data_IF_000198868152
#
_entry.id   IF_000198868152
#
_cell.length_a   1.000
_cell.length_b   1.000
_cell.length_c   1.000
_cell.angle_alpha   90.00
_cell.angle_beta   90.00
_cell.angle_gamma   90.00
#
_symmetry.space_group_name_H-M   'P 1'
#
loop_
_entity.id
_entity.type
_entity.pdbx_description
1 polymer ?
#
# COMPACT_ATOMS: atom_id res chain seq x y z
N UNK A 1 -25.89 -40.23 135.17
CA UNK A 1 -23.70 -40.11 134.49
C UNK A 1 -23.70 -41.07 133.43
N UNK A 2 -23.97 -42.54 133.55
CA UNK A 2 -23.63 -43.63 132.77
C UNK A 2 -24.05 -42.87 131.04
N UNK A 3 -25.35 -42.62 131.03
CA UNK A 3 -25.75 -42.98 129.11
C UNK A 3 -24.71 -41.69 128.66
N UNK A 4 -24.44 -40.69 129.26
CA UNK A 4 -23.16 -39.44 128.34
C UNK A 4 -21.84 -40.16 128.05
N UNK A 5 -21.17 -40.70 129.10
CA UNK A 5 -20.38 -41.43 128.45
C UNK A 5 -20.24 -42.70 127.67
N UNK A 6 -21.20 -43.12 127.34
CA UNK A 6 -21.74 -44.39 126.46
C UNK A 6 -21.39 -43.65 125.20
N UNK A 7 -22.07 -42.14 124.95
CA UNK A 7 -22.28 -41.72 123.59
C UNK A 7 -20.90 -40.52 123.29
N UNK A 8 -20.07 -41.07 124.43
CA UNK A 8 -18.90 -40.03 123.72
C UNK A 8 -18.04 -41.29 122.87
N UNK A 9 -17.72 -40.32 121.58
CA UNK A 9 -17.07 -41.35 120.81
C UNK A 9 -15.22 -41.29 121.37
N UNK A 10 -15.00 -42.32 121.19
CA UNK A 10 -13.22 -42.32 121.74
C UNK A 10 -12.62 -41.36 120.15
N UNK A 11 -11.89 -40.51 121.08
CA UNK A 11 -10.84 -39.78 120.55
C UNK A 11 -10.54 -39.86 119.23
N UNK A 12 -9.89 -40.97 118.76
CA UNK A 12 -9.84 -41.46 117.43
C UNK A 12 -10.65 -41.39 116.63
N UNK A 13 -11.71 -41.74 116.95
CA UNK A 13 -13.02 -41.76 115.97
C UNK A 13 -13.57 -40.51 115.81
N UNK A 14 -13.48 -39.26 116.86
CA UNK A 14 -14.04 -38.12 116.83
C UNK A 14 -12.63 -37.25 116.04
N UNK A 15 -11.52 -37.48 115.72
CA UNK A 15 -10.71 -36.85 114.99
C UNK A 15 -10.76 -37.54 114.24
N UNK A 16 -11.41 -38.46 113.81
CA UNK A 16 -11.70 -38.93 112.07
C UNK A 16 -12.45 -38.71 111.30
N UNK A 17 -13.71 -38.23 112.61
CA UNK A 17 -14.89 -37.30 111.88
C UNK A 17 -14.51 -35.90 111.48
N UNK A 18 -13.58 -35.46 112.74
CA UNK A 18 -13.07 -33.97 112.44
C UNK A 18 -12.91 -33.67 111.23
N UNK A 19 -11.89 -34.99 110.88
CA UNK A 19 -10.91 -34.53 109.39
C UNK A 19 -11.79 -34.65 108.03
N UNK A 20 -12.90 -35.88 108.14
CA UNK A 20 -13.80 -36.21 107.28
C UNK A 20 -14.43 -34.76 107.05
N UNK A 21 -14.89 -33.84 107.82
CA UNK A 21 -15.77 -32.86 108.30
C UNK A 21 -15.47 -31.77 107.65
N UNK A 22 -14.10 -31.75 107.78
CA UNK A 22 -13.42 -30.67 107.17
C UNK A 22 -13.13 -31.10 105.94
N UNK A 23 -12.25 -31.66 105.21
CA UNK A 23 -12.32 -32.16 103.78
C UNK A 23 -13.79 -32.15 103.17
N UNK A 24 -15.03 -32.79 103.77
CA UNK A 24 -15.97 -32.12 103.11
C UNK A 24 -16.57 -30.53 103.12
N UNK A 25 -16.20 -29.65 103.97
CA UNK A 25 -16.16 -28.93 103.83
C UNK A 25 -15.69 -27.60 102.38
N UNK A 26 -13.79 -28.64 102.92
CA UNK A 26 -13.23 -28.45 101.66
C UNK A 26 -14.12 -28.34 100.35
N UNK A 27 -13.98 -29.64 100.32
CA UNK A 27 -14.62 -29.51 98.83
C UNK A 27 -16.02 -29.00 98.49
N UNK A 28 -17.08 -28.92 99.42
CA UNK A 28 -17.93 -27.94 99.12
C UNK A 28 -17.47 -26.52 98.67
N UNK A 29 -16.31 -26.21 99.71
CA UNK A 29 -16.13 -24.80 99.38
C UNK A 29 -15.15 -25.02 97.81
N UNK A 30 -14.77 -25.60 97.46
CA UNK A 30 -13.68 -25.51 96.43
C UNK A 30 -14.90 -25.74 95.05
N UNK A 31 -15.91 -26.67 95.48
CA UNK A 31 -17.16 -26.34 93.99
C UNK A 31 -17.99 -25.60 94.49
N UNK A 32 -18.12 -24.86 95.81
CA UNK A 32 -19.37 -23.59 95.60
C UNK A 32 -18.32 -22.44 94.36
N UNK A 33 -17.00 -22.14 94.91
CA UNK A 33 -16.23 -21.35 94.41
C UNK A 33 -15.77 -21.44 92.76
N UNK A 34 -16.06 -23.04 92.48
CA UNK A 34 -16.06 -23.44 91.04
C UNK A 34 -17.09 -22.65 90.43
N UNK A 35 -18.43 -22.98 91.53
CA UNK A 35 -19.94 -22.27 90.40
C UNK A 35 -20.05 -21.26 90.37
N UNK A 36 -19.16 -20.47 91.05
CA UNK A 36 -19.18 -19.12 91.60
C UNK A 36 -18.44 -18.63 90.47
N UNK A 37 -17.40 -19.58 89.73
CA UNK A 37 -16.62 -18.35 88.85
C UNK A 37 -17.31 -18.07 87.85
N UNK A 38 -17.23 -16.70 87.36
CA UNK A 38 -17.97 -15.57 86.49
C UNK A 38 -18.17 -16.49 85.39
N UNK A 39 -17.32 -17.48 84.56
CA UNK A 39 -17.87 -17.88 83.07
C UNK A 39 -18.65 -18.86 83.47
N UNK A 40 -18.26 -19.40 84.32
CA UNK A 40 -19.96 -20.45 84.87
C UNK A 40 -21.15 -19.90 85.36
N UNK A 41 -20.89 -18.94 85.80
CA UNK A 41 -22.33 -18.14 86.18
C UNK A 41 -22.89 -17.08 84.80
N UNK A 42 -21.93 -17.07 84.44
CA UNK A 42 -22.30 -16.44 82.97
C UNK A 42 -22.86 -17.56 81.64
N UNK A 43 -22.54 -18.79 81.94
CA UNK A 43 -22.72 -19.48 80.90
C UNK A 43 -24.55 -20.86 81.41
N UNK A 44 -24.63 -20.62 82.94
CA UNK A 44 -25.64 -20.70 83.84
C UNK A 44 -26.79 -20.08 83.34
N UNK A 45 -26.56 -18.69 83.15
CA UNK A 45 -27.46 -17.66 83.17
C UNK A 45 -27.79 -17.34 81.47
N UNK A 46 -26.99 -18.03 80.93
CA UNK A 46 -27.35 -17.86 79.22
C UNK A 46 -28.39 -19.13 78.90
N UNK A 47 -29.05 -18.95 77.97
CA UNK A 47 -29.95 -20.05 77.33
C UNK A 47 -29.20 -21.13 76.81
N UNK A 48 -29.83 -22.14 77.10
CA UNK A 48 -29.16 -23.33 76.48
C UNK A 48 -28.28 -23.20 75.27
N UNK A 49 -27.58 -23.54 74.81
CA UNK A 49 -26.69 -23.42 73.65
C UNK A 49 -28.01 -24.85 72.87
N UNK A 50 -28.36 -24.64 71.61
CA UNK A 50 -28.96 -25.67 70.61
C UNK A 50 -27.48 -25.77 69.70
N UNK A 51 -27.51 -26.69 69.76
CA UNK A 51 -25.73 -27.11 69.46
C UNK A 51 -26.25 -27.69 67.72
N UNK A 52 -27.57 -28.07 67.49
CA UNK A 52 -27.97 -28.23 66.30
C UNK A 52 -28.24 -27.01 65.00
N UNK A 53 -28.98 -25.67 65.85
CA UNK A 53 -28.57 -24.76 65.19
C UNK A 53 -27.50 -23.87 65.19
N UNK A 54 -26.85 -24.35 65.76
CA UNK A 54 -24.78 -23.60 65.70
C UNK A 54 -24.35 -24.25 64.79
N UNK A 55 -24.00 -25.53 64.64
CA UNK A 55 -23.81 -26.52 63.32
C UNK A 55 -24.88 -25.96 62.06
N UNK A 56 -26.08 -25.77 62.02
CA UNK A 56 -26.09 -25.93 60.67
C UNK A 56 -25.73 -24.16 59.81
N UNK A 57 -25.64 -23.11 61.22
CA UNK A 57 -24.83 -21.92 60.95
C UNK A 57 -23.21 -22.15 60.43
N UNK A 58 -22.92 -22.94 60.93
CA UNK A 58 -21.79 -22.97 60.31
C UNK A 58 -21.63 -23.54 59.26
N UNK A 59 -22.42 -24.82 58.83
CA UNK A 59 -22.76 -25.13 57.18
C UNK A 59 -22.72 -24.21 56.42
N UNK A 60 -23.73 -23.33 56.44
CA UNK A 60 -24.44 -22.25 55.95
C UNK A 60 -23.72 -21.22 55.93
N UNK A 61 -22.56 -20.93 56.77
CA UNK A 61 -21.29 -19.79 56.75
C UNK A 61 -20.21 -20.37 56.03
N UNK A 62 -19.90 -21.99 56.25
CA UNK A 62 -18.98 -22.43 55.13
C UNK A 62 -19.38 -22.37 53.35
N UNK A 63 -20.67 -22.92 53.26
CA UNK A 63 -21.11 -22.98 51.86
C UNK A 63 -21.08 -21.25 51.46
N UNK A 64 -21.06 -20.17 52.22
CA UNK A 64 -21.43 -18.95 51.79
C UNK A 64 -19.98 -18.50 51.49
N UNK A 65 -18.71 -19.29 52.60
CA UNK A 65 -17.26 -18.84 52.16
C UNK A 65 -16.87 -19.26 50.81
N UNK A 66 -17.11 -20.47 50.95
CA UNK A 66 -16.47 -21.54 49.59
C UNK A 66 -17.52 -20.77 48.01
N UNK A 67 -18.52 -20.29 48.28
CA UNK A 67 -19.12 -19.80 47.03
C UNK A 67 -18.19 -18.37 46.73
N UNK A 68 -18.27 -17.52 48.30
CA UNK A 68 -17.56 -16.24 47.90
C UNK A 68 -16.39 -16.45 47.21
N UNK A 69 -15.68 -17.53 48.10
CA UNK A 69 -13.94 -17.64 47.37
C UNK A 69 -14.13 -18.22 45.49
N UNK A 70 -14.91 -19.11 45.27
CA UNK A 70 -14.70 -19.39 43.84
C UNK A 70 -15.01 -18.23 43.20
N UNK A 71 -16.36 -17.36 43.67
CA UNK A 71 -16.78 -16.40 43.00
C UNK A 71 -15.17 -15.19 42.80
N UNK A 72 -14.63 -14.87 43.79
CA UNK A 72 -13.50 -14.26 43.91
C UNK A 72 -12.30 -14.50 42.89
N UNK A 73 -12.00 -15.67 43.10
CA UNK A 73 -10.95 -16.49 42.13
C UNK A 73 -11.22 -16.31 40.64
N UNK A 74 -12.66 -16.71 40.76
CA UNK A 74 -13.48 -16.31 38.95
C UNK A 74 -12.97 -14.82 38.47
N UNK A 75 -13.27 -13.95 39.70
CA UNK A 75 -13.23 -12.29 39.33
C UNK A 75 -11.54 -11.95 38.88
N UNK A 76 -10.93 -12.61 39.89
CA UNK A 76 -9.54 -12.33 39.68
C UNK A 76 -8.92 -12.66 38.23
N UNK A 77 -9.31 -14.55 38.41
CA UNK A 77 -8.43 -14.75 36.70
C UNK A 77 -9.52 -13.67 35.44
N UNK A 78 -10.59 -13.28 35.45
CA UNK A 78 -11.10 -12.76 34.76
C UNK A 78 -10.37 -11.47 34.70
N UNK A 79 -9.84 -10.52 35.74
CA UNK A 79 -9.55 -9.03 35.57
C UNK A 79 -8.09 -9.73 34.97
N UNK A 80 -7.24 -10.48 35.30
CA UNK A 80 -5.75 -10.83 34.44
C UNK A 80 -6.00 -11.24 33.11
N UNK A 81 -7.45 -11.87 32.75
CA UNK A 81 -7.49 -11.85 31.36
C UNK A 81 -7.34 -11.03 30.58
N UNK A 82 -8.50 -9.82 31.01
CA UNK A 82 -8.52 -8.56 30.88
C UNK A 82 -7.55 -7.79 30.27
N UNK A 83 -6.16 -7.80 31.37
CA UNK A 83 -5.35 -6.90 31.52
C UNK A 83 -4.47 -7.79 30.30
N UNK A 84 -4.57 -8.74 30.01
CA UNK A 84 -3.56 -9.45 29.51
C UNK A 84 -4.25 -9.33 27.66
N UNK A 85 -5.32 -9.25 27.52
CA UNK A 85 -5.84 -9.10 26.04
C UNK A 85 -5.70 -7.48 25.83
N UNK A 86 -5.79 -6.45 26.98
CA UNK A 86 -5.73 -5.00 27.05
C UNK A 86 -4.46 -4.90 26.05
N UNK A 87 -3.29 -5.30 26.80
CA UNK A 87 -1.50 -4.81 26.44
C UNK A 87 -1.66 -5.83 24.60
N UNK A 88 -2.19 -6.90 24.60
CA UNK A 88 -2.12 -7.57 23.50
C UNK A 88 -2.44 -6.69 22.67
N UNK A 89 -3.70 -6.24 22.60
CA UNK A 89 -4.53 -5.48 21.70
C UNK A 89 -3.72 -4.05 21.48
N UNK A 90 -3.39 -3.23 22.35
CA UNK A 90 -2.87 -2.15 22.16
C UNK A 90 -1.23 -2.55 21.61
N UNK A 91 -0.43 -3.71 21.86
CA UNK A 91 0.06 -4.11 20.72
C UNK A 91 0.23 -4.19 19.59
N UNK A 92 -0.51 -4.69 19.09
CA UNK A 92 -1.07 -4.93 17.50
C UNK A 92 -1.74 -3.78 17.26
N UNK A 93 -2.53 -2.85 17.98
CA UNK A 93 -3.11 -1.48 17.38
C UNK A 93 -1.91 -0.79 16.98
N UNK A 94 -0.58 -0.47 17.98
CA UNK A 94 0.19 0.24 17.51
C UNK A 94 1.09 -0.54 16.39
N UNK A 95 1.37 -1.40 16.40
CA UNK A 95 1.52 -2.50 15.21
C UNK A 95 1.12 -1.85 13.99
N UNK A 96 -0.31 -1.74 13.93
CA UNK A 96 -0.96 -1.77 12.83
C UNK A 96 -1.04 -0.29 12.30
N UNK A 97 -0.88 0.99 12.96
CA UNK A 97 -0.54 2.08 12.65
C UNK A 97 0.13 2.52 11.79
N UNK A 98 1.21 1.94 11.17
CA UNK A 98 2.02 2.68 10.64
C UNK A 98 1.89 1.62 9.61
N UNK A 99 1.71 0.12 9.24
CA UNK A 99 0.83 -0.63 7.94
C UNK A 99 -0.36 0.16 7.26
N UNK A 100 -1.48 0.75 8.15
CA UNK A 100 -2.52 1.75 7.34
C UNK A 100 -2.03 2.95 7.02
N UNK A 101 -0.65 3.87 7.55
CA UNK A 101 0.09 4.82 6.81
C UNK A 101 0.43 4.64 5.81
N UNK A 102 0.84 3.22 5.41
CA UNK A 102 1.65 2.81 4.59
C UNK A 102 1.17 2.91 3.21
N UNK A 103 0.05 1.77 3.40
CA UNK A 103 -1.61 1.60 2.68
C UNK A 103 -1.91 2.70 2.09
N UNK A 104 -2.18 3.27 3.01
CA UNK A 104 -2.92 4.83 2.33
C UNK A 104 -1.99 5.66 1.96
N UNK A 105 -0.58 5.78 1.90
CA UNK A 105 0.34 6.42 1.09
C UNK A 105 0.51 5.45 -0.17
N UNK A 106 0.33 4.52 -0.13
CA UNK A 106 0.44 3.26 -1.61
C UNK A 106 -0.50 3.38 -2.45
N UNK A 107 -1.54 3.44 -1.75
CA UNK A 107 -3.36 3.94 -2.84
C UNK A 107 -3.22 4.99 -3.19
N UNK A 108 -2.84 6.08 -2.64
CA UNK A 108 -2.68 7.44 -2.92
C UNK A 108 -1.79 7.53 -4.02
N UNK A 109 -0.68 7.17 -4.21
CA UNK A 109 0.01 7.27 -5.45
C UNK A 109 -0.20 6.12 -6.39
N UNK A 110 -0.66 5.52 -6.11
CA UNK A 110 -1.43 5.06 -7.22
C UNK A 110 -2.72 5.24 -7.92
N UNK A 111 -3.21 5.83 -7.02
CA UNK A 111 -4.46 6.84 -7.40
C UNK A 111 -3.65 7.94 -8.41
N UNK A 112 -2.55 8.66 -8.05
CA UNK A 112 -2.19 9.82 -8.34
C UNK A 112 -1.19 9.17 -10.04
N UNK A 113 -1.07 8.18 -10.44
CA UNK A 113 0.22 7.45 -11.61
C UNK A 113 -0.97 6.92 -12.41
N UNK A 114 -2.53 6.77 -11.62
CA UNK A 114 -3.42 5.87 -12.74
C UNK A 114 -4.17 7.53 -13.23
N UNK A 115 -3.58 8.24 -13.11
CA UNK A 115 -4.76 9.76 -13.22
C UNK A 115 -5.79 10.30 -12.19
N UNK A 116 -5.83 9.73 -11.02
CA UNK A 116 -7.28 9.82 -10.53
C UNK A 116 -6.56 10.57 -9.34
N UNK A 117 -7.26 10.93 -8.07
CA UNK A 117 -7.15 11.74 -6.72
C UNK A 117 -7.04 12.95 -7.21
N UNK A 118 -5.80 13.68 -6.32
CA UNK A 118 -5.61 15.12 -6.93
C UNK A 118 -5.01 15.07 -8.38
N UNK A 119 -4.92 14.16 -9.03
CA UNK A 119 -3.78 14.61 -10.35
C UNK A 119 -5.15 15.31 -11.40
N UNK A 120 -4.37 16.79 -11.23
CA UNK A 120 -5.47 17.99 -12.01
C UNK A 120 -5.27 17.58 -13.49
N UNK A 121 -4.55 16.79 -14.34
CA UNK A 121 -4.75 16.78 -15.56
C UNK A 121 -5.07 15.32 -15.79
N UNK A 122 -5.25 14.87 -14.97
CA UNK A 122 -6.17 13.44 -14.96
C UNK A 122 -5.67 12.49 -16.32
N UNK A 123 -4.19 12.69 -16.16
CA UNK A 123 -2.80 12.23 -16.74
C UNK A 123 -2.50 10.85 -16.54
N UNK A 124 -2.59 9.55 -16.59
CA UNK A 124 -1.49 8.74 -15.95
C UNK A 124 -0.16 8.84 -16.12
N UNK A 125 0.67 8.29 -15.46
CA UNK A 125 2.02 8.74 -15.23
C UNK A 125 2.78 8.13 -16.38
N UNK A 126 2.42 6.91 -17.26
CA UNK A 126 2.99 6.71 -18.41
C UNK A 126 2.63 7.64 -19.63
N UNK A 127 1.20 8.13 -19.67
CA UNK A 127 1.30 9.26 -20.54
C UNK A 127 1.83 10.41 -20.71
N UNK A 128 2.26 10.77 -19.18
CA UNK A 128 2.89 12.13 -18.86
C UNK A 128 4.46 11.70 -18.98
N UNK A 129 5.07 10.69 -18.87
CA UNK A 129 6.60 10.67 -19.30
C UNK A 129 6.53 10.55 -21.21
N UNK A 130 5.28 9.91 -21.27
CA UNK A 130 5.56 9.84 -23.17
C UNK A 130 5.15 11.38 -23.74
N UNK A 131 4.45 11.96 -23.04
CA UNK A 131 4.19 13.36 -23.10
C UNK A 131 5.37 14.11 -23.44
N UNK A 132 6.59 14.42 -22.03
CA UNK A 132 7.47 14.67 -22.19
C UNK A 132 8.40 14.49 -23.75
N UNK A 133 8.65 13.06 -23.48
CA UNK A 133 9.52 12.16 -24.94
C UNK A 133 8.73 13.14 -25.92
N UNK A 134 7.75 13.08 -26.05
CA UNK A 134 7.00 13.54 -27.55
C UNK A 134 7.29 15.04 -28.02
N UNK A 135 6.96 15.64 -26.54
CA UNK A 135 7.92 17.24 -26.95
C UNK A 135 9.38 17.51 -27.31
N UNK A 136 10.10 16.52 -26.57
CA UNK A 136 11.58 16.57 -27.05
C UNK A 136 11.48 16.15 -28.59
N UNK A 137 10.52 14.61 -28.78
CA UNK A 137 10.97 14.43 -30.46
C UNK A 137 10.11 15.81 -31.35
N UNK A 138 9.20 16.39 -30.70
CA UNK A 138 8.41 17.43 -32.04
C UNK A 138 9.20 18.78 -31.73
N UNK A 139 10.12 18.93 -30.54
CA UNK A 139 11.22 19.74 -31.11
C UNK A 139 12.34 19.39 -32.10
N UNK A 140 13.17 18.38 -31.92
CA UNK A 140 13.44 18.25 -32.75
C UNK A 140 12.90 18.40 -34.19
N UNK A 141 12.02 17.58 -34.21
CA UNK A 141 11.10 17.54 -35.64
C UNK A 141 11.05 18.81 -36.18
N UNK A 142 10.94 19.89 -34.94
CA UNK A 142 10.47 21.01 -35.64
C UNK A 142 11.46 21.66 -36.46
N UNK A 143 13.05 22.01 -35.84
CA UNK A 143 14.13 22.44 -36.41
C UNK A 143 14.30 21.46 -38.18
N UNK A 144 13.72 20.65 -38.32
CA UNK A 144 14.05 20.00 -39.48
C UNK A 144 12.98 20.52 -40.59
N UNK A 145 11.14 20.54 -40.18
CA UNK A 145 10.50 21.09 -40.26
C UNK A 145 10.59 22.39 -40.93
N UNK A 146 10.79 23.59 -40.16
CA UNK A 146 11.54 24.42 -40.29
C UNK A 146 12.09 24.98 -41.65
N UNK A 147 13.62 23.97 -41.62
CA UNK A 147 14.25 24.15 -43.14
C UNK A 147 13.62 23.53 -44.36
N UNK A 148 12.35 22.42 -44.46
CA UNK A 148 12.16 22.21 -45.15
C UNK A 148 10.93 23.02 -46.29
N UNK A 149 10.42 23.46 -44.92
CA UNK A 149 9.07 23.97 -45.18
C UNK A 149 9.41 25.95 -45.61
N UNK A 150 10.87 26.24 -45.66
CA UNK A 150 11.57 27.64 -45.71
C UNK A 150 10.73 28.54 -44.28
N UNK A 151 10.62 27.91 -43.21
CA UNK A 151 10.47 28.48 -42.16
C UNK A 151 9.34 28.58 -41.72
N UNK A 152 7.96 27.81 -42.74
CA UNK A 152 6.82 28.16 -42.51
C UNK A 152 6.09 27.49 -41.45
N UNK A 153 6.75 26.00 -41.50
CA UNK A 153 5.84 25.21 -40.17
C UNK A 153 6.23 24.63 -38.98
N UNK A 154 6.23 24.54 -37.67
CA UNK A 154 6.21 23.75 -36.83
C UNK A 154 5.53 23.35 -36.21
N UNK A 155 6.01 21.73 -35.32
CA UNK A 155 5.56 20.89 -34.89
C UNK A 155 5.68 21.68 -33.23
N UNK A 156 4.42 21.03 -32.88
CA UNK A 156 4.05 21.44 -31.44
C UNK A 156 3.55 20.33 -30.81
N UNK A 157 4.06 20.17 -29.34
CA UNK A 157 3.23 19.22 -28.42
C UNK A 157 1.71 19.92 -28.04
N UNK A 158 1.09 19.22 -27.70
CA UNK A 158 -0.36 19.59 -27.36
C UNK A 158 -0.65 18.69 -26.23
N UNK A 159 -1.43 19.09 -25.08
CA UNK A 159 -1.81 18.27 -24.29
C UNK A 159 -3.43 18.52 -24.23
N UNK A 160 -4.19 19.23 -25.33
CA UNK A 160 -5.26 19.46 -25.16
C UNK A 160 -6.28 17.89 -25.69
N UNK A 161 -7.32 17.98 -25.57
CA UNK A 161 -8.06 16.63 -25.79
C UNK A 161 -8.31 16.62 -26.91
N UNK A 162 -7.62 15.05 -27.79
CA UNK A 162 -8.37 15.26 -29.37
C UNK A 162 -9.55 14.85 -28.85
N UNK A 163 -10.49 15.52 -29.96
CA UNK A 163 -11.98 15.40 -30.07
C UNK A 163 -12.13 13.93 -30.17
N UNK A 164 -13.02 13.10 -28.98
CA UNK A 164 -13.36 11.55 -29.35
C UNK A 164 -12.44 10.58 -28.78
N UNK A 165 -11.10 11.14 -27.95
CA UNK A 165 -10.56 10.51 -27.06
C UNK A 165 -10.58 10.48 -25.40
N UNK A 166 -10.73 9.31 -24.51
CA UNK A 166 -10.62 9.14 -23.25
C UNK A 166 -8.84 10.02 -22.61
N UNK A 167 -8.05 9.97 -23.64
CA UNK A 167 -6.67 10.23 -23.13
C UNK A 167 -6.05 11.92 -23.96
N UNK A 168 -5.82 12.32 -22.84
CA UNK A 168 -4.59 14.14 -23.10
C UNK A 168 -3.35 13.32 -23.08
N UNK A 169 -2.93 14.30 -24.06
CA UNK A 169 -1.08 14.17 -23.72
C UNK A 169 -0.63 13.97 -24.61
N UNK A 170 -0.99 13.10 -25.89
CA UNK A 170 -0.38 12.36 -26.82
C UNK A 170 -0.71 13.22 -28.10
N UNK A 171 -1.04 14.66 -28.38
CA UNK A 171 -1.15 14.85 -29.58
C UNK A 171 -0.55 15.83 -30.15
N UNK A 172 0.19 15.91 -31.39
CA UNK A 172 0.48 17.14 -32.40
C UNK A 172 -0.11 17.91 -33.01
N UNK A 173 0.14 19.32 -33.26
CA UNK A 173 -0.60 19.95 -33.51
C UNK A 173 0.45 20.86 -34.56
N UNK A 174 0.40 21.48 -36.09
CA UNK A 174 1.20 22.66 -36.70
C UNK A 174 1.06 23.71 -36.41
N UNK A 175 2.18 24.66 -36.16
CA UNK A 175 1.69 26.07 -35.80
C UNK A 175 2.41 26.40 -37.67
N UNK A 176 1.65 27.40 -38.17
CA UNK A 176 1.96 28.21 -39.26
C UNK A 176 2.22 29.35 -39.15
N UNK A 177 3.73 29.84 -39.54
CA UNK A 177 4.06 31.13 -38.86
C UNK A 177 3.90 31.83 -39.86
N UNK A 178 3.22 31.66 -41.31
CA UNK A 178 2.75 32.77 -42.18
C UNK A 178 1.35 33.21 -41.63
N UNK A 179 0.45 32.42 -41.86
CA UNK A 179 -0.73 32.98 -41.10
C UNK A 179 -1.15 32.83 -38.95
N UNK A 180 -0.18 32.54 -38.11
CA UNK A 180 0.04 33.11 -36.88
C UNK A 180 -1.36 31.92 -36.42
N UNK A 181 -1.29 30.65 -37.61
CA UNK A 181 -2.75 29.66 -36.50
C UNK A 181 -1.76 28.51 -36.41
N UNK A 182 -2.86 27.59 -35.04
CA UNK A 182 -2.29 26.45 -34.87
C UNK A 182 -3.63 25.66 -35.47
N UNK A 183 -3.33 24.48 -35.92
CA UNK A 183 -3.75 23.68 -36.64
C UNK A 183 -3.85 22.48 -36.49
N UNK A 184 -4.60 21.48 -36.89
CA UNK A 184 -4.39 19.70 -36.49
C UNK A 184 -3.53 19.62 -37.68
N UNK A 185 -2.25 18.17 -37.57
CA UNK A 185 -1.92 17.29 -38.42
C UNK A 185 -2.87 17.16 -39.63
N UNK A 186 -4.33 16.38 -39.59
CA UNK A 186 -5.05 15.82 -40.12
C UNK A 186 -5.38 17.06 -41.57
N UNK A 187 -4.75 18.55 -41.19
CA UNK A 187 -5.78 19.18 -41.91
C UNK A 187 -4.34 19.95 -42.91
N UNK A 188 -3.27 19.07 -42.73
CA UNK A 188 -2.31 19.34 -43.46
C UNK A 188 -1.87 19.09 -44.88
N UNK A 189 -1.56 19.68 -46.37
CA UNK A 189 -1.83 19.11 -47.54
C UNK A 189 -0.81 17.76 -47.79
N UNK A 190 -0.60 16.95 -48.82
CA UNK A 190 -0.08 16.09 -48.74
C UNK A 190 1.86 16.03 -48.84
N UNK A 191 1.82 16.99 -49.42
CA UNK A 191 3.48 17.43 -49.29
C UNK A 191 3.56 18.22 -48.23
N UNK A 192 2.93 19.04 -47.17
CA UNK A 192 3.25 19.07 -45.79
C UNK A 192 3.26 18.07 -44.92
N UNK A 193 1.91 17.08 -45.22
CA UNK A 193 1.50 16.07 -44.48
C UNK A 193 3.36 15.40 -44.41
N UNK A 194 3.80 15.18 -45.83
CA UNK A 194 4.62 14.00 -45.95
C UNK A 194 6.47 14.43 -44.96
N UNK A 195 6.55 16.23 -44.84
CA UNK A 195 7.43 16.86 -44.67
C UNK A 195 7.66 16.68 -43.26
N UNK A 196 6.06 16.88 -42.55
CA UNK A 196 5.39 17.03 -40.95
C UNK A 196 6.14 15.52 -40.87
N UNK A 197 6.18 14.36 -41.22
CA UNK A 197 5.98 12.58 -40.62
C UNK A 197 7.88 12.38 -41.12
N UNK A 198 8.20 13.03 -42.30
CA UNK A 198 9.76 12.65 -42.36
C UNK A 198 10.52 13.51 -41.67
N UNK A 199 9.98 14.87 -41.02
CA UNK A 199 10.92 15.64 -39.93
C UNK A 199 10.84 15.32 -38.65
N UNK A 200 9.15 14.40 -37.98
CA UNK A 200 9.10 13.46 -36.74
C UNK A 200 10.02 12.13 -36.90
N UNK A 201 9.99 11.25 -38.09
CA UNK A 201 10.58 10.48 -37.91
C UNK A 201 12.14 10.58 -37.64
N UNK A 202 12.94 11.70 -38.20
CA UNK A 202 14.31 12.07 -38.21
C UNK A 202 14.47 12.45 -37.06
N UNK A 203 13.51 13.76 -36.34
CA UNK A 203 13.83 14.38 -34.21
C UNK A 203 13.73 12.59 -33.78
N UNK A 204 12.86 11.85 -33.87
CA UNK A 204 12.84 10.23 -33.27
C UNK A 204 14.31 9.79 -33.35
N UNK A 205 14.48 10.03 -34.27
CA UNK A 205 15.71 8.84 -34.35
C UNK A 205 17.13 9.96 -34.05
N UNK A 206 17.10 11.21 -33.63
CA UNK A 206 17.71 12.00 -32.98
C UNK A 206 17.45 11.90 -31.47
N UNK A 207 16.42 11.92 -31.25
CA UNK A 207 16.36 11.51 -29.52
C UNK A 207 17.10 10.23 -29.32
N UNK A 208 16.16 9.22 -29.85
CA UNK A 208 16.78 7.81 -29.42
C UNK A 208 18.40 7.54 -29.86
N UNK A 209 18.75 8.08 -30.51
CA UNK A 209 20.52 7.84 -30.90
C UNK A 209 21.36 8.50 -29.55
N UNK A 210 19.99 10.17 -29.30
CA UNK A 210 20.89 10.51 -28.16
C UNK A 210 20.58 9.36 -27.02
N UNK A 211 19.64 9.14 -26.50
CA UNK A 211 19.37 8.67 -25.47
C UNK A 211 20.43 6.98 -25.37
N UNK A 212 20.41 6.07 -26.42
CA UNK A 212 20.92 5.24 -26.53
C UNK A 212 22.49 5.13 -26.60
N UNK A 213 23.03 6.38 -25.55
CA UNK A 213 24.14 6.36 -25.80
C UNK A 213 25.16 6.88 -27.30
N UNK A 214 24.96 6.99 -27.70
CA UNK A 214 25.36 7.76 -29.56
C UNK A 214 25.16 6.88 -30.33
N UNK A 215 24.50 5.61 -30.37
CA UNK A 215 24.16 4.73 -31.36
C UNK A 215 23.60 4.80 -32.21
N UNK A 216 24.17 5.47 -33.12
CA UNK A 216 23.58 6.57 -34.46
C UNK A 216 22.86 5.02 -35.15
N UNK A 217 21.44 5.66 -35.77
CA UNK A 217 20.92 4.90 -36.76
C UNK A 217 21.59 5.22 -38.31
N UNK A 218 22.29 4.64 -38.60
CA UNK A 218 23.00 5.18 -39.86
C UNK A 218 22.18 4.68 -41.15
N UNK A 219 20.97 3.94 -41.29
CA UNK A 219 20.22 3.83 -42.26
C UNK A 219 18.61 4.37 -42.05
N UNK A 220 17.80 4.95 -42.83
CA UNK A 220 16.74 5.36 -43.04
C UNK A 220 16.24 4.60 -44.26
N UNK A 221 15.08 4.12 -44.22
CA UNK A 221 14.26 3.29 -45.32
C UNK A 221 12.89 4.26 -45.44
N UNK A 222 12.70 4.76 -46.64
CA UNK A 222 11.21 5.61 -46.61
C UNK A 222 10.17 4.41 -47.55
N UNK A 223 9.38 4.37 -47.51
CA UNK A 223 8.36 3.32 -47.20
C UNK A 223 7.69 4.23 -48.24
N UNK A 224 7.33 4.70 -49.68
CA UNK A 224 6.20 5.10 -50.23
C UNK A 224 6.29 6.89 -49.86
N UNK A 225 5.34 7.72 -50.17
CA UNK A 225 4.53 8.91 -49.94
C UNK A 225 5.11 9.63 -50.52
N UNK A 226 5.69 9.64 -51.90
CA UNK A 226 6.29 10.55 -52.98
C UNK A 226 5.20 10.59 -54.01
N UNK A 227 4.32 9.67 -54.17
CA UNK A 227 3.41 10.31 -55.26
C UNK A 227 2.20 10.98 -55.16
N UNK A 228 2.16 11.60 -53.75
CA UNK A 228 1.34 12.85 -53.58
C UNK A 228 1.64 13.66 -54.06
N UNK A 229 3.36 14.33 -54.11
CA UNK A 229 4.27 15.31 -53.99
C UNK A 229 4.12 15.98 -55.54
N UNK A 230 3.63 17.20 -55.84
CA UNK A 230 3.88 17.87 -56.95
C UNK A 230 5.82 17.93 -57.47
N UNK A 231 6.19 17.92 -58.78
CA UNK A 231 7.34 18.11 -59.23
C UNK A 231 8.33 19.37 -58.10
N UNK A 232 8.25 20.20 -57.77
CA UNK A 232 8.83 21.42 -56.93
C UNK A 232 9.05 21.12 -55.83
N UNK A 233 7.94 20.21 -54.67
CA UNK A 233 7.75 19.33 -53.58
C UNK A 233 8.91 18.28 -53.43
N UNK A 234 9.04 17.73 -54.74
CA UNK A 234 9.64 16.23 -54.74
C UNK A 234 11.06 17.36 -54.92
N UNK A 235 11.52 18.28 -55.79
CA UNK A 235 12.88 18.64 -55.32
C UNK A 235 13.23 18.97 -54.06
N UNK A 236 12.25 19.69 -53.26
CA UNK A 236 13.02 20.14 -51.92
C UNK A 236 12.46 18.82 -51.25
N UNK A 237 12.08 18.02 -51.09
CA UNK A 237 12.19 16.37 -50.44
C UNK A 237 13.71 15.93 -50.95
N UNK A 238 14.20 15.91 -51.98
CA UNK A 238 15.22 15.35 -52.51
C UNK A 238 17.09 16.36 -51.92
N UNK A 239 16.39 17.00 -51.56
CA UNK A 239 17.68 18.20 -51.62
C UNK A 239 17.77 18.04 -50.00
N UNK A 240 16.35 17.23 -49.49
CA UNK A 240 16.85 17.40 -47.79
C UNK A 240 17.03 15.97 -47.79
N UNK A 241 17.15 15.17 -48.36
CA UNK A 241 17.47 13.77 -48.53
C UNK A 241 19.13 13.36 -48.59
N UNK A 242 19.36 14.68 -50.05
CA UNK A 242 20.37 14.74 -50.03
C UNK A 242 21.78 15.41 -48.91
N UNK A 243 21.35 16.46 -48.21
CA UNK A 243 21.48 17.16 -47.35
C UNK A 243 21.95 15.77 -45.83
N UNK A 244 20.80 14.55 -45.96
CA UNK A 244 20.99 13.44 -44.67
C UNK A 244 22.26 12.35 -45.14
N UNK A 245 22.58 12.22 -46.51
CA UNK A 245 23.30 11.28 -46.89
C UNK A 245 24.50 12.07 -47.19
N UNK A 246 25.11 13.29 -46.83
CA UNK A 246 26.14 14.28 -46.49
C UNK A 246 26.68 14.04 -44.93
N UNK A 247 26.21 13.81 -44.27
CA UNK A 247 26.17 13.40 -42.56
C UNK A 247 26.11 11.91 -42.09
N UNK A 248 26.70 11.35 -43.58
CA UNK A 248 27.08 9.52 -43.69
C UNK A 248 25.79 8.92 -42.90
N UNK A 249 24.52 9.28 -43.34
CA UNK A 249 23.72 8.05 -43.40
C UNK A 249 23.40 7.78 -44.56
N UNK A 250 22.82 6.53 -44.45
CA UNK A 250 22.41 5.17 -46.00
C UNK A 250 20.89 5.98 -45.41
N UNK A 251 20.54 6.43 -47.28
CA UNK A 251 18.95 6.82 -47.42
C UNK A 251 18.65 5.55 -48.43
N UNK A 252 17.65 4.81 -48.03
CA UNK A 252 16.73 3.78 -49.16
C UNK A 252 15.22 4.45 -49.34
N UNK A 253 15.19 4.29 -50.52
CA UNK A 253 14.00 4.85 -50.48
C UNK A 253 13.35 4.04 -51.59
N UNK A 254 11.93 3.14 -51.08
CA UNK A 254 11.30 2.36 -51.68
C UNK A 254 9.86 3.22 -52.58
N UNK A 255 10.16 3.38 -53.65
CA UNK A 255 9.48 4.16 -54.84
C UNK A 255 8.38 3.41 -56.22
N UNK A 256 7.53 3.82 -56.81
CA UNK A 256 6.84 3.48 -57.73
C UNK A 256 7.17 5.48 -58.98
N UNK A 257 7.27 5.99 -57.94
CA UNK A 257 7.28 7.37 -58.97
C UNK A 257 8.37 7.46 -60.06
N UNK A 258 8.17 7.89 -60.91
CA UNK A 258 9.29 7.64 -62.39
C UNK A 258 9.73 8.72 -62.25
N UNK A 259 9.78 9.79 -61.58
CA UNK A 259 10.65 10.72 -61.37
C UNK A 259 12.04 10.78 -60.68
N UNK A 260 11.70 9.80 -59.64
CA UNK A 260 12.46 9.63 -58.25
C UNK A 260 13.50 8.55 -59.30
N UNK A 261 13.36 7.65 -60.25
CA UNK A 261 14.01 7.04 -60.96
C UNK A 261 14.91 7.46 -61.65
N UNK A 262 14.81 8.66 -62.42
CA UNK A 262 15.68 8.96 -63.28
C UNK A 262 16.88 10.27 -62.18
N UNK A 263 16.52 10.46 -60.82
CA UNK A 263 17.21 11.38 -60.24
C UNK A 263 18.22 10.57 -59.24
N UNK A 264 17.64 9.38 -58.84
CA UNK A 264 18.48 8.65 -57.74
C UNK A 264 19.19 7.16 -59.28
N UNK A 265 20.85 7.86 -58.64
CA UNK A 265 21.86 6.63 -59.83
C UNK A 265 21.65 5.63 -59.47
N UNK A 266 21.74 4.90 -58.04
CA UNK A 266 21.90 3.84 -57.42
C UNK A 266 20.29 2.91 -57.20
N UNK A 267 20.11 2.05 -58.11
CA UNK A 267 18.68 1.19 -57.83
C UNK A 267 18.72 -0.01 -57.83
N UNK A 268 17.55 -0.65 -57.03
CA UNK A 268 17.55 -1.53 -57.06
C UNK A 268 16.45 -2.03 -57.30
N UNK A 269 16.30 -2.69 -58.79
CA UNK A 269 14.73 -2.92 -59.09
C UNK A 269 14.36 -4.85 -58.79
N UNK A 270 13.29 -4.36 -58.43
CA UNK A 270 12.06 -5.99 -58.58
C UNK A 270 12.04 -6.39 -59.42
N UNK A 271 12.06 -7.02 -60.36
CA UNK A 271 11.36 -7.58 -61.18
C UNK A 271 10.52 -9.22 -61.02
N UNK A 272 9.20 -9.14 -61.80
CA UNK A 272 8.42 -10.12 -61.15
C UNK A 272 8.10 -10.68 -62.26
N UNK A 273 8.50 -12.12 -61.70
CA UNK A 273 8.37 -13.40 -63.01
C UNK A 273 7.51 -14.05 -62.65
N UNK A 274 7.26 -15.05 -63.49
CA UNK A 274 6.15 -16.03 -63.67
C UNK A 274 6.83 -17.31 -62.33
N UNK A 275 8.14 -17.44 -61.73
CA UNK A 275 8.41 -18.16 -60.80
C UNK A 275 9.20 -17.33 -59.81
N UNK A 276 8.65 -16.47 -58.94
CA UNK A 276 8.90 -15.58 -58.10
C UNK A 276 9.41 -14.11 -59.22
N UNK A 277 9.57 -13.13 -58.16
CA UNK A 277 10.65 -11.94 -58.17
C UNK A 277 12.12 -12.02 -58.25
N UNK A 278 12.97 -11.53 -59.18
CA UNK A 278 14.23 -11.12 -59.01
C UNK A 278 14.60 -9.77 -59.22
N UNK A 279 15.83 -9.30 -57.92
CA UNK A 279 16.68 -8.45 -58.27
C UNK A 279 17.53 -8.01 -59.21
N UNK A 280 17.47 -6.43 -59.78
CA UNK A 280 18.59 -6.19 -60.78
C UNK A 280 19.24 -4.64 -60.18
N UNK A 281 20.02 -4.92 -59.69
CA UNK A 281 20.74 -3.71 -59.26
C UNK A 281 21.61 -2.82 -60.72
N UNK A 282 21.38 -1.58 -60.69
CA UNK A 282 22.04 -0.74 -61.44
C UNK A 282 22.75 0.69 -60.68
N UNK A 283 24.27 -0.43 -59.93
CA UNK A 283 25.38 0.44 -59.74
C UNK A 283 25.88 0.68 -61.26
N UNK A 284 26.27 2.43 -61.21
CA UNK A 284 26.96 3.02 -62.22
C UNK A 284 28.31 2.15 -61.45
N UNK A 285 28.93 1.80 -62.75
CA UNK A 285 30.73 1.34 -62.57
C UNK A 285 30.98 2.87 -62.81
N UNK A 286 31.81 3.54 -61.85
CA UNK A 286 32.65 4.12 -62.00
C UNK A 286 33.75 3.87 -62.72
#
# INVERSE_FOLDING_TARGET
MRAVADAALDPATSQALHRRLEDHRAERAAVRAALEEPELTAARAAPPADPVAAERRLEEATAALRQATATHQTAVTRCADLDRLGRDLTARARGLGPLLDGQALARQLADLASGGGENTLRMRLESYVLAARLEQVASAASHRLQRMSAGRYTLVHSDAKAAGTKRSGLSLRVVDSWTGTTRDTATLSGGESFFASLALALGLADVVTEEAGGVRLDTLFIDEGFGSLDPQTLDDVLDVLDSLREQDRTVGIVSHVAELRQRIPTQLSVVRGRRGSTLRSTVPTG
#
